data_IF_808712831333
#
_entry.id   IF_808712831333
#
_cell.length_a   1.000
_cell.length_b   1.000
_cell.length_c   1.000
_cell.angle_alpha   90.00
_cell.angle_beta   90.00
_cell.angle_gamma   90.00
#
_symmetry.space_group_name_H-M   'P 1'
#
loop_
_entity.id
_entity.type
_entity.pdbx_description
1 polymer ?
#
# COMPACT_ATOMS: atom_id res chain seq x y z
N UNK A 1 -34.20 -1.24 31.89
CA UNK A 1 -34.86 -1.65 30.08
C UNK A 1 -33.33 -1.59 29.64
N UNK A 2 -32.94 -2.93 28.99
CA UNK A 2 -31.88 -3.37 27.92
C UNK A 2 -32.48 -2.95 26.83
N UNK A 3 -32.28 -2.06 25.79
CA UNK A 3 -32.15 -1.40 24.71
C UNK A 3 -31.76 -2.95 23.72
N UNK A 4 -32.59 -4.14 23.23
CA UNK A 4 -31.89 -4.91 22.15
C UNK A 4 -32.09 -4.36 20.90
N UNK A 5 -31.03 -3.69 20.59
CA UNK A 5 -30.63 -3.13 19.07
C UNK A 5 -30.54 -4.76 18.22
N UNK A 6 -32.15 -4.89 17.55
CA UNK A 6 -32.08 -5.99 16.77
C UNK A 6 -30.99 -5.72 15.11
N UNK A 7 -30.39 -6.00 15.55
CA UNK A 7 -29.33 -5.72 14.08
C UNK A 7 -29.56 -7.07 13.36
N UNK A 8 -29.93 -6.05 11.86
CA UNK A 8 -30.19 -6.82 10.86
C UNK A 8 -29.25 -7.67 10.10
N UNK A 9 -29.54 -8.63 10.07
CA UNK A 9 -28.45 -9.41 9.26
C UNK A 9 -27.85 -9.09 8.16
N UNK A 10 -28.78 -8.67 7.17
CA UNK A 10 -28.48 -8.03 5.62
C UNK A 10 -27.64 -6.54 6.01
N UNK A 11 -27.49 -6.07 7.01
CA UNK A 11 -26.93 -4.62 7.36
C UNK A 11 -25.59 -4.62 7.74
N UNK A 12 -25.52 -6.76 8.40
CA UNK A 12 -24.54 -6.71 8.84
C UNK A 12 -23.41 -7.43 7.78
N UNK A 13 -24.46 -8.32 6.20
CA UNK A 13 -23.57 -8.32 5.92
C UNK A 13 -22.83 -7.44 4.44
N UNK A 14 -23.72 -6.86 4.65
CA UNK A 14 -23.59 -5.61 3.76
C UNK A 14 -22.25 -4.69 4.36
N UNK A 15 -22.32 -4.33 5.69
CA UNK A 15 -21.23 -3.92 6.26
C UNK A 15 -19.57 -4.59 5.73
N UNK A 16 -20.34 -6.16 6.20
CA UNK A 16 -18.72 -6.81 5.72
C UNK A 16 -18.80 -6.69 4.13
N UNK A 17 -19.24 -6.48 3.64
CA UNK A 17 -18.53 -6.78 1.95
C UNK A 17 -17.98 -4.85 1.91
N UNK A 18 -18.71 -4.06 2.42
CA UNK A 18 -17.61 -2.84 2.41
C UNK A 18 -16.31 -3.18 3.04
N UNK A 19 -16.16 -3.38 4.09
CA UNK A 19 -15.30 -3.69 4.69
C UNK A 19 -13.94 -4.80 3.79
N UNK A 20 -14.46 -5.43 3.04
CA UNK A 20 -13.96 -6.55 2.70
C UNK A 20 -13.04 -5.80 1.01
N UNK A 21 -14.10 -4.94 0.31
CA UNK A 21 -13.62 -4.30 -0.37
C UNK A 21 -12.83 -3.06 0.11
N UNK A 22 -13.02 -2.70 1.08
CA UNK A 22 -11.69 -1.63 1.41
C UNK A 22 -10.53 -2.22 1.60
N UNK A 23 -10.47 -3.52 2.58
CA UNK A 23 -9.40 -4.29 2.66
C UNK A 23 -8.00 -4.83 1.02
N UNK A 24 -9.54 -5.06 0.00
CA UNK A 24 -8.84 -5.21 -1.07
C UNK A 24 -8.16 -4.03 -1.94
N UNK A 25 -8.56 -2.85 -1.84
CA UNK A 25 -7.94 -1.55 -2.09
C UNK A 25 -7.38 -1.49 -1.66
N UNK A 26 -6.58 -1.35 -0.15
CA UNK A 26 -5.59 -1.30 0.56
C UNK A 26 -4.55 -2.27 0.05
N UNK A 27 -4.57 -3.74 -0.02
CA UNK A 27 -3.80 -4.42 -0.66
C UNK A 27 -3.11 -3.90 -1.90
N UNK A 28 -4.37 -3.25 -2.80
CA UNK A 28 -3.87 -2.96 -4.19
C UNK A 28 -2.26 -1.94 -3.86
N UNK A 29 -3.43 -1.06 -3.44
CA UNK A 29 -1.99 0.27 -2.70
C UNK A 29 -0.61 -0.14 -2.30
N UNK A 30 -0.85 -0.92 -1.35
CA UNK A 30 0.54 -1.31 -0.73
C UNK A 30 1.51 -1.86 -2.04
N UNK A 31 0.88 -2.86 -2.71
CA UNK A 31 1.54 -3.72 -3.63
C UNK A 31 2.11 -2.91 -4.79
N UNK A 32 1.39 -1.89 -4.72
CA UNK A 32 1.62 -0.75 -6.45
C UNK A 32 2.41 0.14 -5.54
N UNK A 33 2.48 0.74 -3.97
CA UNK A 33 4.12 1.26 -3.18
C UNK A 33 5.06 0.19 -3.63
N UNK A 34 4.87 -0.34 -3.00
CA UNK A 34 6.17 -1.58 -3.17
C UNK A 34 6.65 -2.03 -4.55
N UNK A 35 6.18 -1.90 -5.39
CA UNK A 35 6.42 -2.13 -7.00
C UNK A 35 7.16 -0.84 -7.33
N UNK A 36 6.26 0.48 -7.06
CA UNK A 36 7.57 1.59 -7.04
C UNK A 36 9.22 1.81 -6.59
N UNK A 37 8.45 0.88 -4.79
CA UNK A 37 9.99 1.06 -4.45
C UNK A 37 11.01 0.57 -5.28
N UNK A 38 10.70 -0.99 -5.34
CA UNK A 38 11.82 -2.06 -6.32
C UNK A 38 11.92 -1.65 -7.48
N UNK A 39 11.42 -0.82 -8.19
CA UNK A 39 11.87 0.21 -9.84
C UNK A 39 12.83 1.12 -9.17
N UNK A 40 12.86 1.74 -7.82
CA UNK A 40 13.44 2.67 -7.61
C UNK A 40 14.99 1.86 -7.12
N UNK A 41 14.84 0.89 -6.44
CA UNK A 41 15.96 0.30 -5.93
C UNK A 41 16.74 -0.08 -6.79
N UNK A 42 16.30 -0.73 -8.27
CA UNK A 42 17.04 -0.93 -9.38
C UNK A 42 18.80 -0.41 -9.43
N UNK A 43 19.37 -1.10 -9.27
CA UNK A 43 21.13 -0.95 -9.37
C UNK A 43 21.46 0.09 -10.53
N UNK A 44 21.01 0.99 -10.95
CA UNK A 44 21.12 1.75 -12.10
C UNK A 44 20.87 2.89 -11.44
N UNK A 45 20.34 3.56 -10.62
CA UNK A 45 19.65 4.95 -10.49
C UNK A 45 20.38 5.45 -9.34
N UNK A 46 21.49 4.44 -8.20
CA UNK A 46 22.19 5.23 -7.60
C UNK A 46 23.46 5.08 -7.88
N UNK A 47 23.54 4.80 -8.68
CA UNK A 47 24.92 4.38 -9.76
C UNK A 47 25.45 5.90 -9.97
N UNK A 48 24.46 6.84 -10.64
CA UNK A 48 24.93 7.92 -11.31
C UNK A 48 25.56 8.99 -10.36
N UNK A 49 25.67 9.20 -8.69
CA UNK A 49 26.40 9.77 -7.91
C UNK A 49 27.53 9.72 -7.52
N UNK A 50 27.76 7.99 -7.56
CA UNK A 50 29.08 7.76 -6.76
C UNK A 50 30.28 7.82 -7.93
N UNK A 51 29.60 7.25 -9.33
CA UNK A 51 30.57 7.84 -10.70
C UNK A 51 30.81 9.39 -10.74
N UNK A 52 30.16 10.20 -10.11
CA UNK A 52 30.43 11.66 -10.62
C UNK A 52 31.16 12.35 -9.42
N UNK A 53 30.97 11.77 -8.24
CA UNK A 53 32.00 11.96 -7.09
C UNK A 53 33.18 11.63 -7.29
N UNK A 54 33.70 9.85 -8.08
CA UNK A 54 34.52 9.78 -8.32
C UNK A 54 35.42 10.22 -9.33
N UNK A 55 34.94 11.64 -9.92
CA UNK A 55 35.68 12.19 -11.05
C UNK A 55 36.36 13.59 -10.73
N UNK A 56 36.52 13.53 -9.50
CA UNK A 56 37.15 14.88 -8.89
C UNK A 56 38.67 14.43 -7.79
N UNK A 57 39.03 13.70 -8.66
CA UNK A 57 40.62 13.12 -8.52
C UNK A 57 41.49 13.74 -9.69
N UNK A 58 41.89 15.10 -10.12
CA UNK A 58 42.71 15.43 -10.69
C UNK A 58 43.13 16.34 -10.53
#
# INVERSE_FOLDING_TARGET
MTQQVSIDSEDLAEKRRVIDAMKDAFASAIEARQAELRARDMPGHRAGWIGMLARKQR
#
